data_IF_829883632824
#
_entry.id   IF_829883632824
#
_cell.length_a   1.000
_cell.length_b   1.000
_cell.length_c   1.000
_cell.angle_alpha   90.00
_cell.angle_beta   90.00
_cell.angle_gamma   90.00
#
_symmetry.space_group_name_H-M   'P 1'
#
loop_
_entity.id
_entity.type
_entity.pdbx_description
1 polymer ?
#
# COMPACT_ATOMS: atom_id res chain seq x y z
N UNK A 1 -19.54 22.07 -22.03
CA UNK A 1 -18.68 20.79 -22.74
C UNK A 1 -18.56 21.20 -23.84
N UNK A 2 -19.37 21.67 -24.98
CA UNK A 2 -18.72 22.36 -26.27
C UNK A 2 -18.22 23.30 -26.47
N UNK A 3 -17.80 24.44 -25.18
CA UNK A 3 -16.68 25.10 -25.39
C UNK A 3 -15.54 24.46 -25.14
N UNK A 4 -15.81 23.59 -24.03
CA UNK A 4 -14.09 22.80 -24.03
C UNK A 4 -13.65 22.08 -25.03
N UNK A 5 -14.81 20.91 -26.00
CA UNK A 5 -14.50 20.34 -26.66
C UNK A 5 -13.77 21.53 -28.47
N UNK A 6 -14.40 22.42 -28.27
CA UNK A 6 -13.69 23.19 -29.07
C UNK A 6 -12.83 23.72 -29.11
N UNK A 7 -12.00 24.25 -27.64
CA UNK A 7 -10.75 24.14 -27.04
C UNK A 7 -9.86 23.59 -27.61
N UNK A 8 -10.51 21.77 -27.04
CA UNK A 8 -9.46 20.65 -27.48
C UNK A 8 -9.82 20.14 -28.82
N UNK A 9 -10.02 20.36 -29.47
CA UNK A 9 -10.21 20.80 -31.11
C UNK A 9 -9.35 21.45 -31.71
N UNK A 10 -9.39 22.91 -31.40
CA UNK A 10 -8.57 23.97 -31.38
C UNK A 10 -6.90 23.88 -31.79
N UNK A 11 -6.91 22.97 -30.01
CA UNK A 11 -5.13 22.97 -29.86
C UNK A 11 -4.99 21.58 -30.69
N UNK A 12 -5.69 20.90 -31.11
CA UNK A 12 -5.12 19.51 -31.83
C UNK A 12 -4.75 20.25 -33.09
N UNK A 13 -5.93 21.48 -33.61
CA UNK A 13 -5.13 21.95 -34.53
C UNK A 13 -3.58 22.27 -35.09
N UNK A 14 -3.32 23.23 -33.81
CA UNK A 14 -2.24 23.74 -33.63
C UNK A 14 -1.38 22.52 -33.72
N UNK A 15 -1.69 22.13 -33.07
CA UNK A 15 -0.41 20.18 -33.23
C UNK A 15 -0.24 19.58 -34.17
N UNK A 16 -1.18 19.44 -35.02
CA UNK A 16 -1.51 19.06 -36.68
C UNK A 16 -0.62 19.89 -37.79
N UNK A 17 -0.48 21.47 -36.93
CA UNK A 17 -0.14 22.55 -38.11
C UNK A 17 1.16 22.61 -37.63
N UNK A 18 1.55 22.30 -36.64
CA UNK A 18 3.21 22.51 -36.33
C UNK A 18 3.66 21.08 -36.58
N UNK A 19 3.21 19.81 -37.17
CA UNK A 19 3.73 19.12 -37.68
C UNK A 19 3.88 18.90 -38.77
N UNK A 20 2.71 19.67 -39.55
CA UNK A 20 2.76 20.09 -40.95
C UNK A 20 4.08 20.56 -41.12
N UNK A 21 4.76 22.12 -40.52
CA UNK A 21 5.72 23.02 -40.79
C UNK A 21 7.16 21.80 -40.39
N UNK A 22 7.01 20.66 -39.60
CA UNK A 22 8.18 19.97 -39.70
C UNK A 22 8.28 18.89 -40.59
N UNK A 23 7.15 18.44 -41.49
CA UNK A 23 7.25 18.25 -42.55
C UNK A 23 7.52 18.60 -43.63
N UNK A 24 7.47 19.74 -43.99
CA UNK A 24 7.33 20.97 -44.57
C UNK A 24 9.18 20.76 -45.74
N UNK A 25 9.66 20.70 -45.08
CA UNK A 25 11.37 20.28 -45.76
C UNK A 25 11.89 21.74 -45.65
N UNK A 26 13.24 21.91 -46.90
CA UNK A 26 13.94 22.68 -47.48
C UNK A 26 12.93 24.11 -48.18
N UNK A 27 11.70 23.04 -48.69
CA UNK A 27 10.64 23.93 -49.42
C UNK A 27 10.20 25.64 -49.00
N UNK A 28 10.67 26.12 -49.04
CA UNK A 28 10.26 27.44 -48.66
C UNK A 28 9.16 28.18 -48.23
N UNK A 29 8.32 28.01 -49.91
CA UNK A 29 6.39 28.17 -49.74
C UNK A 29 5.76 27.70 -49.26
N UNK A 30 6.41 26.07 -49.18
CA UNK A 30 5.55 25.10 -48.18
C UNK A 30 5.35 25.70 -46.49
N UNK A 31 7.07 26.17 -46.66
CA UNK A 31 6.98 26.53 -44.93
C UNK A 31 6.42 27.51 -44.69
N UNK A 32 6.33 28.86 -45.22
CA UNK A 32 5.69 29.59 -45.43
C UNK A 32 4.16 29.63 -45.22
N UNK A 33 3.62 28.81 -45.96
CA UNK A 33 2.21 28.66 -45.38
C UNK A 33 1.88 27.38 -44.43
N UNK A 34 2.91 26.72 -43.75
CA UNK A 34 2.31 26.23 -42.65
C UNK A 34 2.91 27.24 -41.36
N UNK A 35 4.02 28.00 -41.61
CA UNK A 35 3.90 28.85 -40.63
C UNK A 35 2.43 30.00 -40.33
N UNK A 36 2.04 30.12 -41.36
CA UNK A 36 0.40 31.15 -41.39
C UNK A 36 -0.56 29.90 -41.20
N UNK A 37 -0.25 28.91 -41.12
CA UNK A 37 -1.65 27.78 -40.74
C UNK A 37 -1.23 27.71 -39.53
N UNK A 38 0.06 27.73 -38.61
CA UNK A 38 0.27 27.49 -37.22
C UNK A 38 -0.23 28.99 -36.29
N UNK A 39 -0.19 29.82 -36.95
CA UNK A 39 -0.42 31.43 -36.47
C UNK A 39 -1.83 31.11 -36.55
N UNK A 40 -3.15 31.18 -37.57
CA UNK A 40 -4.12 30.92 -37.47
C UNK A 40 -4.61 30.15 -36.24
N UNK A 41 -4.27 28.85 -36.52
CA UNK A 41 -4.56 28.05 -35.30
C UNK A 41 -4.57 28.08 -33.69
N UNK A 42 -3.05 28.71 -33.45
CA UNK A 42 -2.98 29.63 -32.06
C UNK A 42 -4.21 30.87 -32.20
N UNK A 43 -4.20 31.47 -33.40
CA UNK A 43 -5.33 32.36 -33.06
C UNK A 43 -6.68 32.20 -32.34
N UNK A 44 -7.24 30.77 -33.40
CA UNK A 44 -7.81 30.37 -33.02
C UNK A 44 -8.48 29.27 -31.19
N UNK A 45 -6.61 28.95 -30.97
CA UNK A 45 -6.97 28.18 -29.66
C UNK A 45 -7.05 29.41 -28.86
N UNK A 46 -6.41 30.36 -28.66
CA UNK A 46 -6.71 31.78 -28.16
C UNK A 46 -7.65 32.18 -27.65
N UNK A 47 -8.92 32.10 -28.97
CA UNK A 47 -10.10 33.10 -28.35
C UNK A 47 -10.94 32.02 -28.03
N UNK A 48 -10.80 30.58 -28.13
CA UNK A 48 -11.27 29.42 -27.64
C UNK A 48 -11.12 29.27 -26.04
N UNK A 49 -9.93 29.45 -25.75
CA UNK A 49 -9.69 29.75 -24.13
C UNK A 49 -10.11 30.36 -23.46
N UNK A 50 -10.14 31.78 -24.04
CA UNK A 50 -11.11 33.54 -23.84
C UNK A 50 -12.23 33.27 -23.29
N UNK A 51 -13.10 32.51 -24.54
CA UNK A 51 -14.31 32.01 -24.14
C UNK A 51 -14.92 31.54 -22.97
N UNK A 52 -13.80 30.30 -22.96
CA UNK A 52 -14.08 29.45 -22.12
C UNK A 52 -13.72 29.50 -20.13
N UNK A 53 -12.78 30.67 -20.33
CA UNK A 53 -12.50 31.38 -19.23
C UNK A 53 -13.42 31.98 -18.59
N UNK A 54 -14.06 33.45 -19.38
CA UNK A 54 -15.07 34.06 -19.32
C UNK A 54 -16.34 33.29 -18.83
N UNK A 55 -16.37 32.27 -19.75
CA UNK A 55 -17.74 30.93 -18.93
C UNK A 55 -17.33 30.93 -17.61
N UNK A 56 -16.48 30.66 -17.20
CA UNK A 56 -15.80 29.97 -15.84
C UNK A 56 -15.70 30.88 -15.17
N UNK A 57 -15.66 32.16 -15.72
CA UNK A 57 -15.64 33.56 -14.23
C UNK A 57 -17.14 33.42 -14.14
N UNK A 58 -17.86 33.50 -15.09
CA UNK A 58 -19.14 33.91 -14.91
C UNK A 58 -20.02 32.61 -13.78
N UNK A 59 -19.90 31.37 -13.88
CA UNK A 59 -19.98 30.00 -13.24
C UNK A 59 -19.34 30.55 -12.41
N UNK A 60 -17.99 30.98 -11.62
CA UNK A 60 -17.40 30.82 -10.38
C UNK A 60 -18.36 32.15 -10.10
N UNK A 61 -18.43 33.65 -10.22
CA UNK A 61 -19.17 34.41 -9.63
C UNK A 61 -20.99 33.74 -9.04
N UNK A 62 -21.69 33.37 -10.09
CA UNK A 62 -22.97 32.90 -9.55
C UNK A 62 -22.83 31.51 -8.47
N UNK A 63 -22.11 30.95 -8.22
CA UNK A 63 -21.78 29.79 -7.39
C UNK A 63 -21.03 30.79 -5.85
N UNK A 64 -20.60 31.27 -6.14
CA UNK A 64 -19.90 32.29 -4.64
C UNK A 64 -21.00 33.19 -4.33
N UNK A 65 -21.77 33.74 -5.00
CA UNK A 65 -23.22 34.26 -4.68
C UNK A 65 -23.86 33.56 -3.30
N UNK A 66 -23.95 32.28 -4.16
CA UNK A 66 -24.72 31.35 -3.65
C UNK A 66 -24.54 31.01 -2.20
N UNK A 67 -23.33 30.92 -2.49
CA UNK A 67 -23.03 29.92 -0.76
C UNK A 67 -23.05 30.63 0.02
N UNK A 68 -22.84 32.34 -0.13
CA UNK A 68 -22.80 33.49 0.84
C UNK A 68 -23.86 33.42 1.81
N UNK A 69 -23.75 33.33 3.15
CA UNK A 69 -25.05 33.55 3.76
C UNK A 69 -25.47 35.19 3.77
N UNK A 70 -26.25 35.76 4.18
CA UNK A 70 -26.39 37.11 3.83
C UNK A 70 -26.23 37.49 5.50
N UNK A 71 -25.45 38.01 5.77
CA UNK A 71 -25.05 38.33 7.81
C UNK A 71 -25.61 39.49 8.03
N UNK A 72 -26.08 40.38 7.08
CA UNK A 72 -27.06 41.22 7.32
C UNK A 72 -25.94 42.94 7.13
N UNK A 73 -24.19 42.29 7.30
CA UNK A 73 -23.25 43.48 6.84
C UNK A 73 -22.56 43.29 6.05
N UNK A 74 -22.80 44.43 5.07
CA UNK A 74 -22.26 44.43 3.43
C UNK A 74 -21.08 44.61 3.59
N UNK A 75 -19.95 44.44 4.10
CA UNK A 75 -18.31 44.58 4.64
C UNK A 75 -17.48 43.29 4.58
N UNK A 76 -18.99 42.33 5.21
CA UNK A 76 -18.33 41.05 5.77
C UNK A 76 -19.12 40.06 4.90
N UNK A 77 -20.09 40.48 4.13
CA UNK A 77 -20.63 39.34 3.46
C UNK A 77 -19.51 40.03 1.45
N UNK A 78 -19.20 41.08 1.60
CA UNK A 78 -18.28 41.44 0.51
C UNK A 78 -17.04 40.23 0.69
N UNK A 79 -16.53 40.06 1.72
CA UNK A 79 -15.17 39.61 2.50
C UNK A 79 -15.38 37.69 1.98
N UNK A 80 -16.86 37.99 2.72
CA UNK A 80 -16.69 36.23 2.48
C UNK A 80 -16.99 35.65 1.15
N UNK A 81 -17.89 36.78 0.13
CA UNK A 81 -17.49 36.71 -1.51
C UNK A 81 -16.43 36.32 -1.99
N UNK A 82 -15.27 36.96 -1.50
CA UNK A 82 -13.74 37.35 -2.24
C UNK A 82 -13.20 36.30 -1.80
N UNK A 83 -13.45 35.42 -0.70
CA UNK A 83 -12.92 34.22 0.00
C UNK A 83 -13.25 33.07 -0.91
N UNK A 84 -14.39 32.61 -0.92
CA UNK A 84 -15.54 31.61 -1.75
C UNK A 84 -15.01 31.94 -2.95
N UNK A 85 -14.71 33.02 -3.41
CA UNK A 85 -14.42 33.16 -5.11
C UNK A 85 -13.00 32.63 -5.41
N UNK A 86 -12.07 32.69 -4.19
CA UNK A 86 -10.45 32.35 -4.22
C UNK A 86 -10.50 30.93 -3.68
N UNK A 87 -11.50 30.52 -3.26
CA UNK A 87 -11.26 29.15 -2.80
C UNK A 87 -11.94 28.12 -4.03
N UNK A 88 -13.01 28.83 -5.05
CA UNK A 88 -13.34 28.30 -5.97
C UNK A 88 -12.39 28.05 -7.21
N UNK A 89 -11.92 29.21 -7.16
CA UNK A 89 -10.67 29.30 -8.34
C UNK A 89 -9.70 28.58 -8.03
N UNK A 90 -9.04 28.84 -6.84
CA UNK A 90 -8.09 27.79 -6.38
C UNK A 90 -8.50 26.27 -6.82
N UNK A 91 -9.69 25.99 -6.67
CA UNK A 91 -10.58 24.39 -6.21
C UNK A 91 -10.89 23.75 -8.06
N UNK A 92 -11.15 24.75 -8.58
CA UNK A 92 -11.70 24.56 -10.43
C UNK A 92 -9.83 24.60 -11.03
N UNK A 93 -8.47 25.26 -10.52
CA UNK A 93 -6.95 25.34 -11.23
C UNK A 93 -6.82 24.02 -10.91
N UNK A 94 -7.05 23.51 -9.69
CA UNK A 94 -6.63 22.63 -9.34
C UNK A 94 -7.42 20.48 -9.72
N UNK A 95 -7.71 21.02 -10.53
CA UNK A 95 -8.62 19.91 -11.27
C UNK A 95 -8.88 20.78 -12.66
N UNK A 96 -8.12 21.51 -13.28
CA UNK A 96 -8.15 21.29 -14.75
C UNK A 96 -8.02 20.20 -15.63
N UNK A 97 -6.87 19.54 -15.41
CA UNK A 97 -6.57 18.10 -16.27
C UNK A 97 -7.56 16.84 -15.99
N UNK A 98 -9.01 16.90 -14.86
CA UNK A 98 -8.93 15.76 -14.03
C UNK A 98 -10.83 15.52 -14.83
N UNK A 99 -11.04 14.81 -15.82
CA UNK A 99 -12.01 14.35 -16.68
C UNK A 99 -13.77 14.77 -15.83
N UNK A 100 -13.37 14.92 -14.36
CA UNK A 100 -14.57 14.48 -13.13
C UNK A 100 -14.95 16.10 -12.66
N UNK A 101 -14.37 16.85 -13.81
CA UNK A 101 -14.30 18.25 -13.30
C UNK A 101 -15.50 19.32 -13.09
N UNK A 102 -16.42 19.08 -13.71
CA UNK A 102 -18.04 20.00 -14.38
C UNK A 102 -18.92 19.05 -14.04
N UNK A 103 -19.45 19.63 -12.86
CA UNK A 103 -21.33 18.84 -12.83
C UNK A 103 -21.91 19.24 -13.97
N UNK A 104 -23.08 18.41 -14.66
CA UNK A 104 -23.75 18.44 -15.38
C UNK A 104 -25.12 19.54 -14.87
N UNK A 105 -25.12 19.33 -14.05
CA UNK A 105 -26.07 19.46 -13.05
C UNK A 105 -26.25 21.21 -12.84
N UNK A 106 -27.42 21.90 -13.33
CA UNK A 106 -27.31 23.53 -13.01
C UNK A 106 -27.60 23.59 -11.15
N UNK A 107 -28.26 22.51 -10.68
CA UNK A 107 -27.86 22.63 -8.56
C UNK A 107 -27.04 22.70 -8.64
N UNK A 108 -26.83 23.73 -7.61
CA UNK A 108 -26.18 24.21 -6.50
C UNK A 108 -25.69 22.95 -5.90
N UNK A 109 -26.68 22.02 -5.09
CA UNK A 109 -26.92 20.68 -4.26
C UNK A 109 -26.11 19.83 -5.04
N UNK A 110 -26.53 19.63 -6.38
CA UNK A 110 -26.02 18.36 -7.24
C UNK A 110 -24.45 18.95 -7.63
N UNK A 111 -24.10 19.95 -7.75
CA UNK A 111 -22.93 20.36 -8.01
C UNK A 111 -21.67 20.20 -7.04
N UNK A 112 -22.04 20.45 -5.51
CA UNK A 112 -21.46 20.01 -4.45
C UNK A 112 -21.51 18.23 -3.93
N UNK A 113 -22.42 17.52 -4.06
CA UNK A 113 -22.83 16.19 -4.58
C UNK A 113 -21.51 15.50 -5.56
N UNK A 114 -21.91 15.69 -6.68
CA UNK A 114 -21.05 15.50 -7.91
C UNK A 114 -19.31 15.44 -6.82
N UNK A 115 -18.55 16.58 -6.52
CA UNK A 115 -17.35 17.07 -6.09
C UNK A 115 -17.33 15.99 -4.97
N UNK A 116 -18.20 16.16 -4.03
CA UNK A 116 -17.88 14.75 -2.89
C UNK A 116 -17.47 13.58 -3.38
N UNK A 117 -18.48 13.29 -4.28
CA UNK A 117 -18.28 11.90 -4.48
C UNK A 117 -16.84 11.86 -5.72
N UNK A 118 -16.31 12.91 -5.92
CA UNK A 118 -15.14 12.99 -7.05
C UNK A 118 -13.78 12.42 -5.85
N UNK A 119 -14.15 13.58 -4.62
CA UNK A 119 -13.36 13.40 -4.13
C UNK A 119 -13.40 12.04 -3.19
N UNK A 120 -14.49 11.37 -2.78
CA UNK A 120 -14.92 9.80 -2.85
C UNK A 120 -13.70 9.15 -3.12
N UNK A 121 -14.07 9.32 -4.48
CA UNK A 121 -13.38 8.25 -5.41
C UNK A 121 -11.83 8.36 -5.31
N UNK A 122 -11.20 9.59 -5.58
CA UNK A 122 -9.97 9.89 -5.34
C UNK A 122 -9.23 9.27 -4.01
N UNK A 123 -9.83 9.72 -2.90
CA UNK A 123 -9.67 8.83 -1.81
C UNK A 123 -9.62 7.42 -1.64
N UNK A 124 -10.56 6.59 -2.29
CA UNK A 124 -10.90 5.38 -1.96
C UNK A 124 -9.46 4.98 -3.38
N UNK A 125 -9.29 5.56 -3.89
CA UNK A 125 -7.68 4.91 -5.33
C UNK A 125 -6.67 5.59 -4.19
N UNK A 126 -6.66 5.98 -3.68
CA UNK A 126 -5.12 6.61 -2.61
C UNK A 126 -5.25 4.96 -1.81
N UNK A 127 -6.59 5.26 -0.59
CA UNK A 127 -6.50 3.97 0.08
C UNK A 127 -6.45 2.87 -0.43
N UNK A 128 -6.64 2.41 -1.85
CA UNK A 128 -6.33 1.01 -2.29
C UNK A 128 -5.22 0.85 -2.73
N UNK A 129 -4.69 1.90 -2.94
CA UNK A 129 -3.40 1.68 -3.63
C UNK A 129 -2.40 1.49 -2.18
N UNK A 130 -2.53 2.38 -0.97
CA UNK A 130 -2.17 1.89 0.84
C UNK A 130 -2.04 0.57 0.63
N UNK A 131 -3.60 -0.05 0.97
CA UNK A 131 -3.92 -1.25 1.57
C UNK A 131 -3.60 -1.99 0.50
N UNK A 132 -2.91 -2.32 -0.87
CA UNK A 132 -2.51 -3.07 -1.34
C UNK A 132 -0.85 -3.18 -1.82
N UNK A 133 -0.44 -2.06 -1.11
CA UNK A 133 1.37 -2.05 -1.24
C UNK A 133 1.61 -3.62 -0.24
N UNK A 134 2.02 -4.14 -0.62
CA UNK A 134 3.08 -5.59 -0.24
C UNK A 134 3.33 -5.35 1.42
N UNK A 135 4.38 -4.19 1.44
CA UNK A 135 4.48 -4.20 2.81
C UNK A 135 3.84 -3.18 4.06
N UNK A 136 2.62 -3.24 3.21
CA UNK A 136 1.27 -2.64 4.08
C UNK A 136 0.67 -4.28 4.70
N UNK A 137 0.29 -4.32 3.88
CA UNK A 137 -0.52 -6.20 4.00
C UNK A 137 0.01 -7.13 4.76
N UNK A 138 1.48 -7.42 5.04
CA UNK A 138 2.41 -7.97 5.56
C UNK A 138 2.15 -7.85 7.23
N UNK A 139 2.27 -6.39 7.28
CA UNK A 139 2.57 -5.29 8.52
C UNK A 139 0.90 -5.54 9.17
N UNK A 140 -0.15 -5.21 8.29
CA UNK A 140 -1.18 -5.82 8.77
C UNK A 140 -1.88 -7.29 9.25
N UNK A 141 -1.29 -7.70 7.50
CA UNK A 141 -1.26 -9.54 8.58
C UNK A 141 -1.21 -9.60 9.81
N UNK A 142 -0.06 -9.45 10.26
CA UNK A 142 0.77 -9.60 11.87
C UNK A 142 -0.28 -8.94 12.81
N UNK A 143 -0.46 -7.62 12.95
CA UNK A 143 -1.06 -7.02 13.80
C UNK A 143 -2.39 -7.45 13.74
N UNK A 144 -3.30 -7.72 12.78
CA UNK A 144 -4.60 -8.73 12.69
C UNK A 144 -4.35 -9.93 13.19
N UNK A 145 -3.47 -10.87 13.35
CA UNK A 145 -3.56 -12.08 13.88
C UNK A 145 -3.10 -11.47 15.47
N UNK A 146 -2.17 -10.85 15.72
CA UNK A 146 -1.66 -10.32 17.09
C UNK A 146 -3.47 -10.06 17.92
N UNK A 147 -3.65 -9.15 17.04
CA UNK A 147 -5.69 -8.72 17.74
C UNK A 147 -6.31 -10.02 17.74
N UNK A 148 -6.39 -11.18 16.77
CA UNK A 148 -7.53 -12.18 16.60
C UNK A 148 -6.89 -13.08 18.01
N UNK A 149 -5.50 -13.19 18.21
CA UNK A 149 -5.08 -14.20 19.56
C UNK A 149 -5.98 -13.31 20.89
N UNK A 150 -5.26 -12.06 21.09
CA UNK A 150 -5.64 -11.31 22.32
C UNK A 150 -6.79 -11.24 22.28
N UNK A 151 -7.87 -10.94 21.72
CA UNK A 151 -9.71 -11.01 21.90
C UNK A 151 -9.85 -11.88 21.82
N UNK A 152 -9.43 -12.92 21.45
CA UNK A 152 -10.51 -14.55 21.69
C UNK A 152 -9.58 -15.28 22.33
N UNK A 153 -8.44 -14.86 23.41
CA UNK A 153 -7.83 -15.96 24.44
C UNK A 153 -8.39 -14.98 25.28
N UNK A 154 -8.63 -15.98 26.78
CA UNK A 154 -9.22 -15.16 27.94
C UNK A 154 -7.92 -15.45 28.79
N UNK A 155 -7.20 -14.52 29.02
CA UNK A 155 -6.13 -13.62 29.48
C UNK A 155 -6.68 -14.07 31.22
N UNK A 156 -5.69 -14.32 31.96
CA UNK A 156 -5.54 -13.97 33.49
C UNK A 156 -4.68 -14.37 34.04
N UNK A 157 -4.54 -14.79 35.64
CA UNK A 157 -3.22 -14.70 36.00
C UNK A 157 -2.53 -15.67 35.57
N UNK A 158 -2.85 -16.93 35.52
CA UNK A 158 -2.50 -18.33 34.46
C UNK A 158 -2.00 -18.21 33.23
N UNK A 159 -2.58 -17.05 32.49
CA UNK A 159 -2.66 -17.37 30.79
C UNK A 159 -2.30 -15.56 30.45
N UNK A 160 -0.91 -15.53 30.44
CA UNK A 160 0.07 -14.27 30.16
C UNK A 160 -0.03 -14.24 28.72
N UNK A 161 0.13 -12.84 27.60
CA UNK A 161 0.39 -13.28 26.61
C UNK A 161 1.59 -11.64 26.42
N UNK A 162 2.85 -12.22 26.29
CA UNK A 162 4.01 -11.30 26.20
C UNK A 162 4.20 -11.23 24.98
N UNK A 163 5.09 -10.47 24.31
CA UNK A 163 5.19 -9.26 22.88
C UNK A 163 6.82 -9.42 23.24
N UNK A 164 7.46 -10.09 22.73
CA UNK A 164 8.73 -9.59 21.90
C UNK A 164 8.83 -8.94 20.89
N UNK A 165 9.10 -7.22 20.91
CA UNK A 165 9.45 -6.68 19.44
C UNK A 165 11.02 -6.53 18.61
N UNK A 166 10.91 -7.77 17.77
CA UNK A 166 12.21 -8.27 17.17
C UNK A 166 12.19 -8.62 15.80
N UNK A 167 12.92 -7.48 15.01
CA UNK A 167 12.60 -7.75 13.80
C UNK A 167 13.52 -9.40 12.89
N UNK A 168 12.98 -10.28 12.04
CA UNK A 168 13.96 -11.49 11.99
C UNK A 168 15.20 -11.29 11.32
N UNK A 169 15.41 -9.94 10.88
CA UNK A 169 17.11 -9.53 10.67
C UNK A 169 17.72 -9.24 11.75
N UNK A 170 17.28 -8.52 13.14
CA UNK A 170 17.55 -8.91 14.11
C UNK A 170 17.87 -10.07 15.42
N UNK A 171 16.83 -10.95 15.31
CA UNK A 171 16.91 -12.35 15.55
C UNK A 171 17.93 -13.02 14.81
N UNK A 172 18.21 -12.97 13.61
CA UNK A 172 18.66 -13.71 12.54
C UNK A 172 20.51 -13.35 13.14
N UNK A 173 20.79 -11.75 13.29
CA UNK A 173 22.13 -11.66 13.61
C UNK A 173 22.67 -11.55 15.16
N UNK A 174 21.63 -11.59 15.95
CA UNK A 174 21.75 -12.49 17.07
C UNK A 174 21.85 -13.25 17.43
N UNK A 175 21.74 -13.96 16.78
CA UNK A 175 21.62 -16.04 16.79
C UNK A 175 23.32 -16.32 15.76
N UNK A 176 23.32 -15.83 15.16
CA UNK A 176 24.70 -15.71 14.25
C UNK A 176 25.67 -15.19 14.87
N UNK A 177 25.39 -14.22 15.38
CA UNK A 177 26.93 -14.03 16.45
C UNK A 177 27.08 -14.79 17.74
N UNK A 178 26.27 -15.29 17.98
CA UNK A 178 26.44 -15.91 19.26
C UNK A 178 26.78 -17.36 18.61
N UNK A 179 28.36 -17.62 19.63
CA UNK A 179 29.03 -19.06 18.83
C UNK A 179 27.80 -19.85 19.09
N UNK A 180 27.87 -19.98 20.56
CA UNK A 180 26.63 -20.98 21.18
C UNK A 180 25.17 -19.94 21.09
N UNK A 181 24.64 -21.07 21.15
CA UNK A 181 22.77 -20.94 21.13
C UNK A 181 23.10 -20.01 22.65
N UNK A 182 23.35 -20.84 24.10
CA UNK A 182 23.10 -20.10 25.19
C UNK A 182 23.54 -18.80 25.59
N UNK A 183 24.28 -17.77 24.41
CA UNK A 183 25.06 -16.38 24.27
C UNK A 183 23.72 -15.73 23.38
N UNK A 184 23.36 -16.33 23.09
CA UNK A 184 21.93 -15.44 22.58
C UNK A 184 21.40 -14.64 23.31
N UNK A 185 20.84 -13.35 22.98
CA UNK A 185 20.15 -12.81 23.39
C UNK A 185 18.71 -13.10 24.11
N UNK A 186 18.34 -13.43 22.42
CA UNK A 186 16.89 -14.66 22.59
C UNK A 186 17.07 -15.25 24.27
N UNK A 187 18.06 -16.26 24.04
CA UNK A 187 18.33 -17.14 25.72
C UNK A 187 18.39 -17.02 26.60
N UNK A 188 18.97 -15.44 26.74
CA UNK A 188 18.77 -14.84 27.98
C UNK A 188 17.55 -13.98 28.44
N UNK A 189 16.89 -14.08 27.35
CA UNK A 189 15.09 -13.54 27.62
C UNK A 189 14.22 -14.29 28.04
N UNK A 190 14.36 -15.56 27.11
CA UNK A 190 13.64 -16.82 27.12
C UNK A 190 14.18 -17.81 28.74
N UNK A 191 15.05 -18.02 28.77
CA UNK A 191 15.64 -19.07 29.66
C UNK A 191 16.24 -18.61 31.23
N UNK A 192 17.44 -17.63 31.15
CA UNK A 192 17.91 -16.86 32.05
C UNK A 192 17.08 -16.35 32.72
N UNK A 193 16.52 -15.17 32.32
CA UNK A 193 15.40 -14.37 33.19
C UNK A 193 14.10 -15.50 33.41
N UNK A 194 13.30 -15.46 32.80
CA UNK A 194 12.25 -16.41 33.28
C UNK A 194 11.93 -18.10 33.77
N UNK A 195 13.07 -18.81 32.98
CA UNK A 195 13.46 -20.49 33.47
C UNK A 195 14.59 -20.37 34.31
N UNK A 196 14.94 -19.66 34.59
CA UNK A 196 16.68 -19.90 35.16
C UNK A 196 16.60 -18.64 36.65
N UNK A 197 15.72 -18.00 36.83
CA UNK A 197 15.52 -17.03 37.34
C UNK A 197 14.08 -17.51 38.71
N UNK A 198 14.50 -17.41 40.08
CA UNK A 198 14.13 -17.41 41.32
C UNK A 198 12.32 -16.23 41.01
N UNK A 199 11.37 -17.03 40.99
CA UNK A 199 10.05 -16.07 41.07
C UNK A 199 9.95 -15.95 39.12
N UNK A 200 10.74 -16.19 38.11
CA UNK A 200 10.66 -15.83 37.12
C UNK A 200 9.47 -16.99 36.20
N UNK A 201 8.75 -16.58 35.21
CA UNK A 201 7.32 -17.11 34.69
C UNK A 201 7.81 -17.37 33.27
N UNK A 202 8.58 -18.77 33.59
CA UNK A 202 8.58 -19.81 32.12
C UNK A 202 7.84 -19.91 31.40
N UNK A 203 7.66 -19.15 29.86
CA UNK A 203 6.84 -19.75 28.60
C UNK A 203 6.57 -20.84 28.59
N UNK A 204 5.54 -20.98 28.13
CA UNK A 204 4.88 -22.51 28.15
C UNK A 204 4.67 -22.71 26.06
N UNK A 205 5.29 -21.75 25.67
CA UNK A 205 5.11 -21.53 23.99
C UNK A 205 5.55 -20.36 23.12
N UNK A 206 6.71 -20.28 22.67
CA UNK A 206 6.85 -19.46 22.09
C UNK A 206 6.42 -19.33 20.21
N UNK A 207 5.32 -18.44 19.78
CA UNK A 207 4.91 -17.83 18.84
C UNK A 207 5.84 -16.79 17.50
N UNK A 208 6.73 -17.41 16.83
CA UNK A 208 7.06 -16.55 15.73
C UNK A 208 6.78 -16.53 14.83
N UNK A 209 6.45 -15.17 14.57
CA UNK A 209 5.54 -14.58 13.25
C UNK A 209 6.66 -13.88 12.09
N UNK A 210 7.28 -15.62 11.13
CA UNK A 210 7.44 -15.71 10.09
C UNK A 210 7.37 -16.81 9.57
N UNK A 211 7.51 -16.64 7.75
CA UNK A 211 7.57 -18.22 7.45
C UNK A 211 9.04 -18.75 6.77
N UNK A 212 9.01 -19.97 7.20
CA UNK A 212 10.06 -20.73 6.97
C UNK A 212 10.26 -21.11 5.97
N UNK A 213 11.09 -21.28 4.87
CA UNK A 213 11.59 -21.72 3.35
C UNK A 213 12.56 -22.88 3.73
N UNK A 214 12.78 -23.33 2.06
CA UNK A 214 14.22 -24.14 2.59
C UNK A 214 15.15 -23.31 2.34
N UNK A 215 15.40 -21.97 2.23
CA UNK A 215 16.62 -21.22 2.45
C UNK A 215 17.54 -21.87 3.46
N UNK A 216 18.33 -21.76 2.91
CA UNK A 216 19.79 -22.09 4.54
C UNK A 216 19.78 -21.37 5.38
N UNK A 217 19.64 -19.99 5.23
CA UNK A 217 19.25 -19.19 6.03
C UNK A 217 18.42 -19.24 7.15
N UNK A 218 17.32 -19.72 6.51
CA UNK A 218 15.80 -19.80 7.43
C UNK A 218 16.33 -20.93 8.08
N UNK A 219 16.75 -21.96 7.81
CA UNK A 219 17.17 -23.36 8.66
C UNK A 219 17.97 -23.16 9.44
N UNK A 220 18.83 -22.07 9.16
CA UNK A 220 20.20 -21.79 10.05
C UNK A 220 19.18 -21.34 11.56
N UNK A 221 18.43 -20.56 11.07
CA UNK A 221 17.73 -19.54 12.55
C UNK A 221 16.89 -21.02 12.70
N UNK A 222 16.38 -21.64 12.29
CA UNK A 222 15.33 -22.57 12.57
C UNK A 222 15.73 -23.60 13.68
N UNK A 223 17.10 -23.89 13.23
CA UNK A 223 17.99 -25.12 13.99
C UNK A 223 18.34 -24.12 15.42
N UNK A 224 18.83 -23.08 15.60
CA UNK A 224 19.68 -22.52 16.56
C UNK A 224 17.94 -22.00 17.53
N UNK A 225 17.03 -21.55 16.68
CA UNK A 225 15.43 -21.30 17.75
C UNK A 225 15.26 -22.53 18.11
N UNK A 226 15.39 -23.79 17.84
CA UNK A 226 14.91 -25.18 18.26
C UNK A 226 15.83 -25.61 19.34
N UNK A 227 17.32 -25.04 19.19
CA UNK A 227 18.29 -25.12 20.90
C UNK A 227 17.45 -24.38 21.88
N UNK A 228 17.14 -23.19 21.99
CA UNK A 228 16.57 -22.42 22.24
C UNK A 228 15.28 -23.24 23.02
N UNK A 229 14.29 -23.16 22.46
CA UNK A 229 13.40 -24.09 22.42
C UNK A 229 13.27 -25.45 23.13
N UNK A 230 14.04 -25.98 22.50
CA UNK A 230 14.55 -27.77 23.89
C UNK A 230 15.10 -27.21 25.07
N UNK A 231 16.32 -25.63 25.51
CA UNK A 231 16.84 -25.96 26.34
C UNK A 231 15.88 -25.21 27.13
N UNK A 232 14.46 -24.45 26.88
CA UNK A 232 13.95 -23.66 27.96
C UNK A 232 12.39 -24.78 27.92
N UNK A 233 12.83 -26.00 27.55
CA UNK A 233 11.39 -26.92 27.26
C UNK A 233 10.45 -26.02 26.73
N UNK A 234 9.82 -25.47 25.69
CA UNK A 234 9.29 -24.27 25.24
C UNK A 234 8.95 -24.97 23.56
N UNK A 235 7.79 -25.28 23.40
CA UNK A 235 7.42 -25.59 21.86
C UNK A 235 7.50 -24.02 21.26
N UNK A 236 7.95 -24.41 19.94
CA UNK A 236 8.24 -22.83 18.56
C UNK A 236 7.32 -23.71 18.04
N UNK A 237 6.43 -22.25 17.56
CA UNK A 237 5.14 -22.08 16.90
C UNK A 237 5.56 -21.68 15.68
N UNK A 238 5.92 -21.72 14.77
CA UNK A 238 5.91 -20.56 13.16
C UNK A 238 4.84 -20.90 12.12
N UNK A 239 5.34 -20.40 11.00
CA UNK A 239 4.48 -20.63 9.63
C UNK A 239 5.61 -21.24 8.51
N UNK A 240 5.05 -21.98 8.03
CA UNK A 240 6.08 -23.01 6.91
C UNK A 240 5.60 -21.98 5.34
N UNK A 241 6.46 -21.78 4.92
CA UNK A 241 6.32 -20.75 3.27
C UNK A 241 5.82 -22.05 2.37
N UNK A 242 5.30 -21.88 1.42
CA UNK A 242 5.01 -22.91 0.03
C UNK A 242 6.15 -23.28 -0.55
N UNK A 243 7.24 -22.64 -0.49
CA UNK A 243 8.59 -22.84 -1.09
C UNK A 243 9.14 -23.89 -0.03
N UNK A 244 8.47 -23.92 0.81
CA UNK A 244 9.33 -25.32 1.82
C UNK A 244 8.80 -26.47 0.99
N UNK A 245 7.43 -26.54 0.13
CA UNK A 245 7.14 -27.60 -0.56
C UNK A 245 7.12 -27.26 -2.19
N UNK A 246 7.81 -26.55 -2.64
CA UNK A 246 8.31 -26.88 -3.92
C UNK A 246 7.11 -25.86 -4.76
N UNK A 247 6.40 -25.32 -3.80
CA UNK A 247 5.05 -24.63 -4.56
C UNK A 247 5.04 -23.08 -4.34
N UNK A 248 4.79 -22.41 -5.66
CA UNK A 248 4.43 -21.23 -5.29
C UNK A 248 3.45 -20.39 -4.37
N UNK A 249 2.30 -21.34 -4.40
CA UNK A 249 0.76 -20.93 -3.29
C UNK A 249 0.47 -21.85 -2.80
N UNK A 250 0.42 -21.61 -1.80
CA UNK A 250 -0.54 -22.59 -0.98
C UNK A 250 -1.98 -23.50 -1.56
N UNK A 251 -2.16 -22.65 -2.79
CA UNK A 251 -3.67 -22.67 -3.79
C UNK A 251 -2.99 -23.89 -4.17
N UNK A 252 -1.82 -24.20 -4.21
CA UNK A 252 -1.34 -25.63 -5.55
C UNK A 252 -0.99 -26.45 -4.76
N UNK A 253 -1.28 -26.59 -3.53
CA UNK A 253 -0.99 -27.57 -2.49
C UNK A 253 -2.40 -28.97 -2.72
N UNK A 254 -2.97 -29.14 -3.39
CA UNK A 254 -3.56 -30.21 -3.78
C UNK A 254 -2.81 -31.05 -5.24
N UNK A 255 -1.94 -30.08 -5.85
CA UNK A 255 -1.58 -31.01 -7.35
C UNK A 255 -0.37 -31.88 -7.16
N UNK A 256 0.13 -31.50 -6.14
CA UNK A 256 1.31 -32.86 -5.69
C UNK A 256 0.93 -34.31 -4.98
N UNK A 257 1.18 -35.35 -6.13
CA UNK A 257 0.36 -36.40 -5.49
C UNK A 257 1.09 -37.09 -4.37
N UNK A 258 2.20 -36.76 -3.66
CA UNK A 258 3.09 -37.56 -2.94
C UNK A 258 3.71 -36.48 -2.11
N UNK A 259 3.12 -35.30 -1.22
CA UNK A 259 4.45 -34.25 -0.35
C UNK A 259 5.03 -35.37 0.65
N UNK A 260 5.19 -36.47 0.60
CA UNK A 260 6.56 -37.20 1.06
C UNK A 260 7.82 -37.40 0.40
N UNK A 261 7.53 -37.79 -0.94
CA UNK A 261 8.59 -37.30 -1.97
C UNK A 261 9.06 -36.60 -2.07
N UNK A 262 8.19 -35.38 -1.77
CA UNK A 262 9.06 -33.84 -2.00
C UNK A 262 10.22 -33.82 -0.95
N UNK A 263 10.39 -34.31 0.31
CA UNK A 263 11.48 -34.18 1.29
C UNK A 263 12.28 -35.28 0.99
N UNK A 264 11.96 -36.12 0.05
CA UNK A 264 13.15 -37.33 -0.27
C UNK A 264 14.14 -36.66 -1.61
N UNK A 265 14.10 -35.47 -1.97
CA UNK A 265 14.62 -34.60 -3.40
C UNK A 265 16.28 -34.22 -2.30
N UNK A 266 17.38 -34.52 -3.27
CA UNK A 266 18.42 -33.69 -3.15
C UNK A 266 18.36 -32.79 -2.17
N UNK A 267 17.77 -31.86 -2.65
CA UNK A 267 17.55 -30.57 -2.17
C UNK A 267 17.30 -30.11 -0.77
N UNK A 268 16.72 -31.38 -0.59
CA UNK A 268 16.21 -31.26 1.22
C UNK A 268 17.34 -32.06 1.87
N UNK A 269 18.63 -32.21 1.61
CA UNK A 269 19.65 -32.94 3.13
C UNK A 269 19.48 -32.02 4.02
N UNK A 270 19.56 -30.72 3.78
CA UNK A 270 19.33 -30.04 5.12
C UNK A 270 18.16 -29.79 5.92
N UNK A 271 17.20 -29.52 5.22
CA UNK A 271 16.21 -29.78 5.99
C UNK A 271 15.93 -31.22 6.68
N UNK A 272 16.43 -32.56 6.16
CA UNK A 272 16.02 -34.08 6.57
C UNK A 272 17.00 -34.05 7.92
N UNK A 273 18.58 -33.56 7.57
CA UNK A 273 19.17 -33.51 8.97
C UNK A 273 18.95 -32.57 10.33
N UNK A 274 18.36 -31.31 10.10
CA UNK A 274 17.38 -30.47 10.84
C UNK A 274 16.29 -31.52 11.59
N UNK A 275 15.61 -32.33 10.88
CA UNK A 275 14.42 -33.30 11.17
C UNK A 275 15.21 -34.45 11.92
N UNK A 276 16.18 -35.04 11.89
CA UNK A 276 17.18 -35.79 12.32
C UNK A 276 17.25 -35.59 14.44
N UNK A 277 17.72 -34.50 14.40
CA UNK A 277 18.03 -33.75 15.26
C UNK A 277 16.69 -34.43 16.47
N UNK A 278 17.23 -34.26 17.62
CA UNK A 278 16.29 -34.27 18.93
C UNK A 278 16.08 -33.30 19.30
N UNK A 279 16.07 -31.68 19.18
CA UNK A 279 15.33 -30.37 19.34
C UNK A 279 14.79 -29.91 18.53
N UNK A 280 14.75 -30.53 16.93
CA UNK A 280 13.63 -30.46 15.88
C UNK A 280 12.00 -31.10 16.56
N UNK A 281 12.09 -31.52 17.33
CA UNK A 281 10.60 -31.63 18.24
C UNK A 281 9.71 -30.69 19.07
N UNK A 282 10.90 -29.72 19.30
CA UNK A 282 10.08 -28.44 20.02
C UNK A 282 9.84 -27.42 19.03
N UNK A 283 9.46 -27.65 17.70
CA UNK A 283 9.28 -27.31 16.41
C UNK A 283 8.18 -27.61 15.87
N UNK A 284 7.21 -26.68 15.65
CA UNK A 284 5.67 -26.63 14.54
C UNK A 284 5.89 -25.91 13.74
N UNK A 285 5.77 -26.08 12.64
CA UNK A 285 5.72 -24.91 11.07
C UNK A 285 4.06 -25.28 10.65
N UNK A 286 3.02 -24.31 11.26
CA UNK A 286 1.84 -24.78 11.01
C UNK A 286 1.07 -23.65 9.14
N UNK A 287 0.24 -24.54 8.83
CA UNK A 287 -0.12 -24.28 7.27
C UNK A 287 -1.46 -24.77 6.85
N UNK A 288 -2.22 -24.25 5.83
CA UNK A 288 -2.29 -23.17 5.27
C UNK A 288 -1.95 -21.69 6.19
N UNK A 289 -2.07 -20.73 4.93
CA UNK A 289 -2.56 -19.34 5.43
C UNK A 289 -3.89 -18.95 5.68
N UNK A 290 -4.43 -18.22 6.88
CA UNK A 290 -6.16 -18.38 6.85
C UNK A 290 -6.01 -16.81 6.36
N UNK A 291 -6.71 -16.24 5.64
CA UNK A 291 -7.42 -15.37 4.70
C UNK A 291 -8.33 -14.82 6.15
N UNK A 292 -7.69 -13.36 6.77
CA UNK A 292 -8.80 -12.57 7.78
C UNK A 292 -9.72 -11.52 6.74
N UNK A 293 -8.80 -11.55 5.97
CA UNK A 293 -9.75 -9.92 4.98
C UNK A 293 -10.24 -10.44 3.56
#
# INVERSE_FOLDING_TARGET
DALRKAYKEALASVDAARDAVSKAGEDQEKQKAAEEGVQQAETAASEAKKKLDEKRKAKTESFAAAMVRNSGDPDEDKRQREVADARLAACLAEHEDNPFTLPASGSMLGMLTERVACKDKLLACQLDAILHAEAFQELEAVWRGLHYLVFNTETSDRLKLRLFNASFKELRTDLERAVEFDQSLLFKRVYEEEYGTFGGEPYSCLLHVHEYGLSAVDLGVLQKMAEVAAAAHTPLLSAASPQLFGLGSFTDLPLPRDLHKIFQSADYIEWRSFREKDDSRYVTLCLPHLLMR
#
